data_IF_068007572972
#
_entry.id   IF_068007572972
#
_cell.length_a   1.000
_cell.length_b   1.000
_cell.length_c   1.000
_cell.angle_alpha   90.00
_cell.angle_beta   90.00
_cell.angle_gamma   90.00
#
_symmetry.space_group_name_H-M   'P 1'
#
loop_
_entity.id
_entity.type
_entity.pdbx_description
1 polymer ?
#
# COMPACT_ATOMS: atom_id res chain seq x y z
N UNK A 1 -3.11 -5.86 -22.74
CA UNK A 1 -2.60 -5.33 -21.74
C UNK A 1 -3.60 -5.79 -20.36
N UNK A 2 -3.48 -6.69 -19.71
CA UNK A 2 -4.14 -7.22 -18.30
C UNK A 2 -3.26 -6.44 -17.51
N UNK A 3 -3.11 -5.13 -16.69
CA UNK A 3 -2.70 -4.66 -15.42
C UNK A 3 -3.19 -5.71 -14.66
N UNK A 4 -2.86 -7.20 -14.25
CA UNK A 4 -3.14 -7.95 -13.21
C UNK A 4 -2.57 -7.24 -12.06
N UNK A 5 -3.30 -5.85 -11.50
CA UNK A 5 -3.37 -5.58 -10.35
C UNK A 5 -2.94 -6.61 -9.06
N UNK A 6 -1.71 -7.06 -8.39
CA UNK A 6 -1.90 -7.78 -7.67
C UNK A 6 -2.74 -7.54 -6.69
N UNK A 7 -3.41 -8.67 -6.24
CA UNK A 7 -4.42 -8.65 -4.99
C UNK A 7 -3.97 -7.88 -3.67
N UNK A 8 -2.95 -7.42 -3.52
CA UNK A 8 -2.07 -6.68 -2.33
C UNK A 8 -2.29 -5.55 -2.98
N UNK A 9 -1.86 -5.11 -3.93
CA UNK A 9 -1.82 -3.76 -4.61
C UNK A 9 -3.39 -3.31 -4.50
N UNK A 10 -4.68 -4.07 -4.90
CA UNK A 10 -5.74 -3.58 -5.04
C UNK A 10 -6.17 -3.53 -3.52
N UNK A 11 -6.11 -4.51 -2.62
CA UNK A 11 -6.00 -4.33 -1.38
C UNK A 11 -6.06 -2.80 -0.51
N UNK A 12 -4.24 -2.83 -0.85
CA UNK A 12 -3.78 -1.58 -0.17
C UNK A 12 -4.11 -0.45 -1.20
N UNK A 13 -4.78 -0.27 -1.84
CA UNK A 13 -5.11 0.43 -2.83
C UNK A 13 -6.62 0.95 -1.82
N UNK A 14 -7.45 0.14 -1.73
CA UNK A 14 -8.73 0.39 -1.06
C UNK A 14 -8.91 0.97 0.09
N UNK A 15 -7.75 0.13 0.73
CA UNK A 15 -7.12 0.79 2.10
C UNK A 15 -6.80 1.97 2.03
N UNK A 16 -5.75 2.64 1.21
CA UNK A 16 -5.22 4.01 1.08
C UNK A 16 -6.51 5.17 0.34
N UNK A 17 -7.60 4.45 -0.61
CA UNK A 17 -9.06 4.98 -0.39
C UNK A 17 -9.64 5.85 0.56
N UNK A 18 -10.46 4.70 1.93
CA UNK A 18 -10.41 5.14 2.60
C UNK A 18 -10.05 5.83 3.43
N UNK A 19 -8.67 6.53 3.52
CA UNK A 19 -7.78 8.00 4.11
C UNK A 19 -7.63 8.67 3.22
N UNK A 20 -8.18 9.15 2.32
CA UNK A 20 -7.99 10.17 0.96
C UNK A 20 -8.54 11.36 1.87
N UNK A 21 -9.16 11.26 2.53
CA UNK A 21 -9.81 12.37 3.28
C UNK A 21 -8.99 13.64 4.62
N UNK A 22 -7.83 12.47 4.38
CA UNK A 22 -6.94 13.16 5.26
C UNK A 22 -5.53 13.70 4.88
N UNK A 23 -4.73 14.15 5.77
CA UNK A 23 -3.19 15.05 4.98
C UNK A 23 -2.63 13.85 4.62
N UNK A 24 -1.96 14.13 3.55
CA UNK A 24 -1.20 13.03 2.27
C UNK A 24 -0.33 12.34 3.70
N UNK A 25 0.88 12.58 4.42
CA UNK A 25 1.26 12.41 5.69
C UNK A 25 0.63 11.14 6.76
N UNK A 26 -0.72 11.67 6.98
CA UNK A 26 -1.67 11.04 8.11
C UNK A 26 -1.87 9.85 7.47
N UNK A 27 -2.49 10.28 6.16
CA UNK A 27 -2.78 9.27 4.87
C UNK A 27 -2.13 7.88 5.29
N UNK A 28 -0.95 8.29 5.11
CA UNK A 28 0.10 7.31 4.72
C UNK A 28 0.60 6.61 5.97
N UNK A 29 0.45 7.08 6.83
CA UNK A 29 0.96 6.84 8.85
C UNK A 29 -0.35 5.59 9.05
N UNK A 30 -1.36 6.41 8.64
CA UNK A 30 -2.80 5.50 8.89
C UNK A 30 -2.52 3.85 7.67
N UNK A 31 -2.56 4.25 6.84
CA UNK A 31 -2.39 3.05 5.20
C UNK A 31 -1.31 1.97 6.18
N UNK A 32 -0.25 2.92 6.80
CA UNK A 32 1.52 1.73 6.99
C UNK A 32 1.01 1.25 8.50
N UNK A 33 0.04 1.79 9.08
CA UNK A 33 -0.54 1.20 10.99
C UNK A 33 -1.25 0.05 10.59
N UNK A 34 -2.06 0.36 9.54
CA UNK A 34 -3.28 -0.81 9.11
C UNK A 34 -2.64 -2.20 8.56
N UNK A 35 -1.96 -1.91 7.51
CA UNK A 35 -1.33 -3.06 7.02
C UNK A 35 -0.44 -3.43 8.01
N UNK A 36 0.43 -3.00 8.97
CA UNK A 36 1.24 -3.52 9.63
C UNK A 36 0.16 -4.13 10.72
N UNK A 37 -0.97 -3.97 11.56
CA UNK A 37 -1.84 -4.54 12.04
C UNK A 37 -2.20 -5.49 11.46
N UNK A 38 -2.58 -5.47 10.44
CA UNK A 38 -3.96 -6.57 9.95
C UNK A 38 -2.92 -7.63 8.58
N UNK A 39 -2.10 -7.18 8.01
CA UNK A 39 -1.48 -7.66 7.51
C UNK A 39 -0.17 -8.84 7.82
N UNK A 40 -0.43 -10.09 7.26
CA UNK A 40 1.00 -11.32 7.38
C UNK A 40 2.02 -10.92 7.02
N UNK A 41 3.43 -11.22 7.23
CA UNK A 41 4.62 -11.03 6.71
C UNK A 41 4.72 -11.61 5.56
N UNK A 42 3.97 -11.85 5.35
CA UNK A 42 3.96 -12.81 3.49
C UNK A 42 3.61 -11.29 2.77
N UNK A 43 2.25 -11.22 3.08
CA UNK A 43 1.65 -10.00 2.13
C UNK A 43 2.40 -8.91 2.29
N UNK A 44 3.24 -8.37 3.32
CA UNK A 44 3.95 -6.99 3.36
C UNK A 44 5.41 -7.24 2.85
N UNK A 45 5.65 -8.29 2.82
CA UNK A 45 6.72 -8.45 1.57
C UNK A 45 6.40 -8.75 -0.08
N UNK A 46 5.33 -9.35 -0.23
CA UNK A 46 4.30 -9.06 -1.41
C UNK A 46 4.33 -7.48 -2.08
N UNK A 47 3.89 -6.77 -1.35
CA UNK A 47 3.56 -5.78 -1.55
C UNK A 47 4.63 -4.34 -1.38
N UNK A 48 5.78 -4.70 -0.72
CA UNK A 48 7.43 -4.51 -0.80
C UNK A 48 8.12 -4.58 -2.07
N UNK A 49 8.23 -5.60 -2.40
CA UNK A 49 8.65 -6.25 -3.99
C UNK A 49 7.68 -5.46 -4.98
N UNK A 50 6.59 -5.57 -4.43
CA UNK A 50 5.61 -4.53 -5.91
C UNK A 50 6.37 -2.83 -5.92
N UNK A 51 6.18 -2.41 -4.49
CA UNK A 51 6.42 -1.01 -4.76
C UNK A 51 8.28 -1.02 -5.14
N UNK A 52 9.10 -2.12 -4.80
CA UNK A 52 10.59 -1.66 -5.83
C UNK A 52 10.57 -2.42 -7.15
N UNK A 53 9.63 -3.09 -7.68
CA UNK A 53 9.87 -3.57 -8.82
C UNK A 53 9.46 -2.94 -10.03
N UNK A 54 7.74 -2.55 -9.82
CA UNK A 54 7.01 -1.70 -10.11
C UNK A 54 6.00 -0.98 -9.43
N UNK A 55 6.37 0.62 -8.82
CA UNK A 55 6.10 1.25 -8.17
C UNK A 55 4.68 2.12 -8.82
N UNK A 56 4.76 1.95 -9.70
CA UNK A 56 3.72 3.28 -11.17
C UNK A 56 2.25 1.70 -10.87
N UNK A 57 2.22 0.70 -10.59
CA UNK A 57 1.45 0.03 -10.28
C UNK A 57 0.69 0.14 -9.05
N UNK A 58 1.34 0.80 -8.13
CA UNK A 58 0.75 1.17 -6.79
C UNK A 58 0.16 2.45 -6.54
N UNK A 59 -1.04 2.67 -5.78
CA UNK A 59 -1.65 4.27 -5.71
C UNK A 59 -0.69 4.59 -4.76
N UNK A 60 -0.01 6.24 -4.95
CA UNK A 60 0.78 6.73 -4.60
C UNK A 60 0.67 6.95 -3.17
N UNK A 61 -0.93 6.55 -2.36
CA UNK A 61 -0.85 7.06 -1.10
C UNK A 61 -0.19 5.24 -0.41
N UNK A 62 -0.56 4.27 -1.12
CA UNK A 62 0.07 2.65 -0.60
C UNK A 62 0.92 2.66 -0.91
N UNK A 63 2.25 3.44 -1.44
CA UNK A 63 3.50 3.48 -2.27
C UNK A 63 4.19 4.13 -1.07
N UNK A 64 3.62 5.67 -0.32
CA UNK A 64 4.25 6.17 0.77
C UNK A 64 4.13 5.37 1.93
N UNK A 65 2.73 4.87 2.08
CA UNK A 65 2.57 3.75 3.14
C UNK A 65 3.66 2.56 3.35
N UNK A 66 3.88 1.89 2.34
CA UNK A 66 5.07 1.02 2.35
C UNK A 66 6.65 1.53 2.48
N UNK A 67 6.56 2.40 1.86
CA UNK A 67 8.04 3.36 2.69
C UNK A 67 8.04 3.49 4.31
N UNK A 68 7.08 3.66 4.68
CA UNK A 68 7.04 3.41 6.32
C UNK A 68 6.85 2.09 6.97
N UNK A 69 6.81 1.36 6.15
CA UNK A 69 6.88 -0.12 6.74
C UNK A 69 8.50 -0.62 7.19
N UNK A 70 8.56 -0.84 8.44
CA UNK A 70 9.47 -1.19 8.73
C UNK A 70 10.37 -2.52 8.14
#
# INVERSE_FOLDING_TARGET
METTTSPQARMAADIAAQFRHQPADQAAAAVANHIRMFWDPRMKAELRKLAENDPDSLDPLALAAVRLLE
#
